data_IF_831714444428
#
_entry.id   IF_831714444428
#
_cell.length_a   1.000
_cell.length_b   1.000
_cell.length_c   1.000
_cell.angle_alpha   90.00
_cell.angle_beta   90.00
_cell.angle_gamma   90.00
#
_symmetry.space_group_name_H-M   'P 1'
#
loop_
_entity.id
_entity.type
_entity.pdbx_description
1 polymer ?
#
# COMPACT_ATOMS: atom_id res chain seq x y z
N UNK A 1 14.98 3.97 -10.01
CA UNK A 1 14.08 5.65 -10.40
C UNK A 1 12.69 5.01 -9.93
N UNK A 2 12.09 5.87 -9.30
CA UNK A 2 10.97 5.59 -8.66
C UNK A 2 10.01 6.12 -9.29
N UNK A 3 9.30 5.39 -10.21
CA UNK A 3 7.60 6.02 -10.20
C UNK A 3 6.30 5.92 -9.47
N UNK A 4 5.63 6.96 -8.88
CA UNK A 4 4.64 6.76 -8.26
C UNK A 4 3.22 6.22 -9.48
N UNK A 5 2.55 5.36 -8.84
CA UNK A 5 1.51 4.47 -9.28
C UNK A 5 0.09 5.34 -8.85
N UNK A 6 -0.09 4.85 -7.38
CA UNK A 6 -1.24 5.81 -7.24
C UNK A 6 -0.94 6.22 -5.29
N UNK A 7 -1.71 7.12 -5.15
CA UNK A 7 -1.54 7.48 -3.53
C UNK A 7 -3.45 7.74 -3.02
N UNK A 8 -3.59 7.48 -1.32
CA UNK A 8 -4.46 7.97 -0.85
C UNK A 8 -4.79 7.74 0.42
N UNK A 9 -5.89 8.39 1.21
CA UNK A 9 -6.27 7.47 2.90
C UNK A 9 -7.18 6.95 2.71
N UNK A 10 -7.33 6.29 3.86
CA UNK A 10 -8.12 5.17 4.34
C UNK A 10 -9.54 6.01 4.49
N UNK A 11 -10.65 5.13 4.84
CA UNK A 11 -12.00 5.81 4.33
C UNK A 11 -11.94 5.70 6.50
N UNK A 12 -10.98 6.00 7.11
CA UNK A 12 -11.47 5.61 8.80
C UNK A 12 -11.62 7.02 9.31
N UNK A 13 -12.75 7.35 10.23
CA UNK A 13 -13.04 8.48 10.85
C UNK A 13 -11.55 8.97 11.69
N UNK A 14 -11.56 9.95 11.43
CA UNK A 14 -10.28 11.09 12.19
C UNK A 14 -10.13 11.14 14.01
N UNK A 15 -11.77 11.00 14.26
CA UNK A 15 -11.51 11.11 15.62
C UNK A 15 -11.91 9.91 16.66
N UNK A 16 -11.50 8.81 15.54
CA UNK A 16 -11.61 7.71 16.34
C UNK A 16 -10.37 7.32 17.42
N UNK A 17 -10.68 7.37 18.91
CA UNK A 17 -9.38 7.64 19.65
C UNK A 17 -8.49 6.32 19.85
N UNK A 18 -9.23 5.02 19.36
CA UNK A 18 -8.49 3.63 19.34
C UNK A 18 -7.55 3.33 17.99
N UNK A 19 -7.75 4.10 16.89
CA UNK A 19 -7.21 3.69 15.70
C UNK A 19 -6.95 4.62 14.61
N UNK A 20 -5.49 5.10 14.34
CA UNK A 20 -5.44 6.48 13.42
C UNK A 20 -5.99 6.08 11.89
N UNK A 21 -6.73 7.09 11.62
CA UNK A 21 -6.58 7.70 9.83
C UNK A 21 -5.27 7.33 9.42
N UNK A 22 -4.96 6.41 7.84
CA UNK A 22 -4.16 5.87 7.66
C UNK A 22 -3.83 6.78 6.37
N UNK A 23 -2.73 7.14 5.40
CA UNK A 23 -2.31 7.27 4.03
C UNK A 23 -1.60 6.30 3.59
N UNK A 24 -2.01 6.11 2.12
CA UNK A 24 -1.05 4.96 1.73
C UNK A 24 -0.23 5.40 0.40
N UNK A 25 0.37 5.23 0.14
CA UNK A 25 1.08 4.98 -1.24
C UNK A 25 1.94 3.48 -2.29
N UNK A 26 1.69 3.95 -3.72
CA UNK A 26 1.79 2.79 -4.14
C UNK A 26 3.15 3.27 -5.39
N UNK A 27 3.99 2.86 -5.25
CA UNK A 27 5.33 3.21 -6.71
C UNK A 27 5.73 2.16 -6.83
N UNK A 28 6.69 1.86 -8.35
CA UNK A 28 7.63 1.16 -8.76
C UNK A 28 8.81 1.66 -8.41
N UNK A 29 9.73 1.05 -8.13
CA UNK A 29 11.30 0.86 -7.98
C UNK A 29 11.75 0.33 -8.37
N UNK A 30 13.23 1.32 -9.30
CA UNK A 30 14.25 0.06 -10.33
C UNK A 30 15.70 0.75 -9.43
N UNK A 31 15.62 1.19 -8.23
CA UNK A 31 16.94 1.44 -7.72
C UNK A 31 17.49 0.57 -6.91
N UNK A 32 17.32 -0.79 -6.35
CA UNK A 32 17.45 -1.42 -6.01
C UNK A 32 18.55 -2.76 -5.97
N UNK A 33 19.87 -2.50 -6.37
CA UNK A 33 21.05 -3.32 -7.12
C UNK A 33 21.14 -4.05 -6.57
N UNK A 34 20.51 -4.53 -5.24
CA UNK A 34 20.81 -5.86 -4.63
C UNK A 34 19.87 -6.57 -4.54
N UNK A 35 18.53 -6.11 -5.15
CA UNK A 35 17.38 -6.83 -5.39
C UNK A 35 17.11 -7.68 -6.60
N UNK A 36 17.67 -7.67 -7.57
CA UNK A 36 18.34 -8.38 -8.81
C UNK A 36 16.67 -7.93 -9.87
N UNK A 37 16.02 -7.27 -9.60
CA UNK A 37 14.05 -6.89 -10.14
C UNK A 37 14.21 -5.53 -9.28
N UNK A 38 12.69 -5.07 -10.31
CA UNK A 38 12.33 -3.93 -9.93
C UNK A 38 11.36 -4.64 -8.35
N UNK A 39 11.23 -3.40 -7.82
CA UNK A 39 10.46 -3.41 -6.51
C UNK A 39 8.75 -2.65 -6.55
N UNK A 40 8.01 -2.83 -5.83
CA UNK A 40 6.87 -2.49 -5.53
C UNK A 40 7.07 -1.90 -4.33
N UNK A 41 7.30 -0.43 -3.96
CA UNK A 41 7.04 -0.02 -2.59
C UNK A 41 5.57 0.34 -2.15
N UNK A 42 5.18 -0.39 -1.45
CA UNK A 42 3.86 0.20 -0.67
C UNK A 42 4.22 1.00 0.52
N UNK A 43 3.93 2.32 1.02
CA UNK A 43 3.78 3.08 2.12
C UNK A 43 2.48 3.25 2.68
N UNK A 44 2.44 2.63 4.26
CA UNK A 44 1.92 2.83 5.13
C UNK A 44 1.62 3.86 5.91
N UNK A 45 1.37 5.47 6.40
CA UNK A 45 1.93 6.13 6.83
C UNK A 45 0.59 6.52 7.91
N UNK A 46 0.57 6.80 9.11
CA UNK A 46 -0.57 7.90 9.88
C UNK A 46 -0.84 9.07 9.19
N UNK A 47 -2.00 9.30 9.21
CA UNK A 47 -2.43 11.05 8.44
C UNK A 47 -1.81 12.25 9.22
N UNK A 48 -1.05 12.99 9.36
CA UNK A 48 0.04 14.09 9.96
C UNK A 48 1.07 13.26 10.70
N UNK A 49 1.27 12.79 9.87
CA UNK A 49 2.64 11.77 10.78
C UNK A 49 3.04 11.47 9.48
N UNK A 50 3.92 12.34 8.53
CA UNK A 50 4.69 11.83 7.16
C UNK A 50 5.88 11.41 7.91
N UNK A 51 6.10 9.96 7.24
CA UNK A 51 7.55 9.66 7.19
C UNK A 51 7.51 8.85 8.83
N UNK A 52 6.59 8.81 9.60
CA UNK A 52 6.39 7.94 10.38
C UNK A 52 6.10 6.24 10.15
N UNK A 53 5.46 6.18 9.14
CA UNK A 53 4.84 4.96 8.64
C UNK A 53 5.66 3.63 9.02
N UNK A 54 5.53 2.94 7.67
CA UNK A 54 6.23 1.90 6.98
C UNK A 54 6.21 1.65 5.80
N UNK A 55 7.55 1.18 5.55
CA UNK A 55 7.44 1.10 3.93
C UNK A 55 7.71 -0.24 3.94
N UNK A 56 7.08 -1.24 2.56
CA UNK A 56 7.21 -2.64 2.32
C UNK A 56 8.00 -2.21 0.78
N UNK A 57 9.21 -3.21 0.41
CA UNK A 57 9.49 -3.10 -0.85
C UNK A 57 9.47 -4.99 -1.43
N UNK A 58 8.21 -4.55 -1.81
CA UNK A 58 7.37 -5.69 -2.33
C UNK A 58 8.13 -6.47 -3.90
N UNK A 59 8.74 -7.64 -3.80
CA UNK A 59 8.74 -8.45 -4.96
C UNK A 59 7.66 -8.59 -5.95
N UNK A 60 7.71 -8.58 -7.47
CA UNK A 60 6.95 -8.56 -7.94
C UNK A 60 5.65 -10.23 -7.92
N UNK A 61 6.19 -10.82 -7.08
CA UNK A 61 5.29 -12.11 -6.83
C UNK A 61 4.31 -11.44 -5.46
N UNK A 62 5.52 -11.21 -4.92
CA UNK A 62 4.47 -10.74 -3.15
C UNK A 62 3.30 -9.82 -3.34
N UNK A 63 3.82 -8.78 -4.53
CA UNK A 63 2.69 -7.39 -4.72
C UNK A 63 1.54 -8.53 -5.35
N UNK A 64 1.79 -9.24 -6.69
CA UNK A 64 0.79 -9.76 -6.92
C UNK A 64 -0.49 -10.61 -6.10
N UNK A 65 0.26 -11.10 -4.72
CA UNK A 65 -0.44 -12.16 -3.94
C UNK A 65 -1.16 -11.04 -2.86
N UNK A 66 -0.53 -10.03 -2.42
CA UNK A 66 -1.41 -8.83 -1.57
C UNK A 66 -2.35 -8.44 -2.43
N UNK A 67 -2.49 -7.90 -4.02
CA UNK A 67 -3.50 -7.51 -4.69
C UNK A 67 -4.76 -8.38 -4.62
N UNK A 68 -4.20 -9.90 -4.81
CA UNK A 68 -4.93 -10.77 -4.59
C UNK A 68 -5.99 -10.84 -3.29
N UNK A 69 -4.81 -11.12 -2.44
CA UNK A 69 -5.82 -11.14 -0.85
C UNK A 69 -6.67 -10.04 -0.88
N UNK A 70 -6.63 -8.82 -1.45
CA UNK A 70 -7.25 -7.24 -1.26
C UNK A 70 -8.20 -7.92 -2.43
N UNK A 71 -8.48 -8.32 -3.14
CA UNK A 71 -9.64 -8.58 -4.20
C UNK A 71 -10.54 -9.97 -3.55
N UNK A 72 -9.92 -10.70 -3.01
CA UNK A 72 -10.77 -11.71 -1.80
C UNK A 72 -11.50 -11.04 -0.73
N UNK A 73 -10.95 -10.21 -0.66
CA UNK A 73 -11.25 -9.29 0.83
C UNK A 73 -12.99 -8.89 0.27
N UNK A 74 -12.77 -7.72 -0.78
CA UNK A 74 -13.82 -6.91 -1.30
C UNK A 74 -14.37 -8.08 -1.70
N UNK A 75 -14.37 -9.25 -2.02
CA UNK A 75 -15.29 -10.45 -2.71
C UNK A 75 -16.33 -11.33 -1.07
N UNK A 76 -15.57 -10.87 0.02
CA UNK A 76 -16.28 -11.32 1.09
C UNK A 76 -17.19 -10.54 1.63
N UNK A 77 -16.74 -9.11 1.48
CA UNK A 77 -17.78 -8.09 1.97
C UNK A 77 -19.12 -7.85 0.81
N UNK A 78 -19.15 -8.24 -0.11
CA UNK A 78 -20.39 -8.26 -1.02
C UNK A 78 -19.67 -7.77 -2.09
N UNK A 79 -18.78 -6.83 -2.73
CA UNK A 79 -18.22 -6.16 -3.60
C UNK A 79 -17.90 -6.93 -5.40
N UNK A 80 -18.43 -7.11 -6.28
CA UNK A 80 -17.92 -7.37 -7.27
C UNK A 80 -17.52 -6.44 -8.10
N UNK A 81 -15.98 -7.23 -8.12
CA UNK A 81 -15.42 -6.63 -9.30
C UNK A 81 -16.20 -6.08 -10.89
N UNK A 82 -16.20 -4.79 -11.07
CA UNK A 82 -16.25 -3.98 -12.32
C UNK A 82 -16.21 -4.44 -13.56
#
# INVERSE_FOLDING_TARGET
MKKLADYGRDDHPRDDPERAQVSWAVAALDDCDECGEPRIELTVEEVGSPGAGIVGHLAPRTARQLRSALGSALREIGERED
#
